data_IF_501174068801
#
_entry.id   IF_501174068801
#
_cell.length_a   1.000
_cell.length_b   1.000
_cell.length_c   1.000
_cell.angle_alpha   90.00
_cell.angle_beta   90.00
_cell.angle_gamma   90.00
#
_symmetry.space_group_name_H-M   'P 1'
#
loop_
_entity.id
_entity.type
_entity.pdbx_description
1 polymer ?
#
# COMPACT_ATOMS: atom_id res chain seq x y z
N UNK A 1 -19.91 -11.04 -3.37
CA UNK A 1 -18.58 -11.34 -2.25
C UNK A 1 -17.12 -11.30 -2.82
N UNK A 2 -16.63 -10.30 -3.47
CA UNK A 2 -15.80 -9.80 -3.80
C UNK A 2 -14.62 -8.32 -2.99
N UNK A 3 -13.32 -8.83 -2.91
CA UNK A 3 -12.93 -7.79 -2.45
C UNK A 3 -11.88 -7.18 -4.10
N UNK A 4 -12.01 -5.77 -3.76
CA UNK A 4 -11.47 -5.10 -5.10
C UNK A 4 -10.71 -3.99 -5.47
N UNK A 5 -9.51 -4.45 -5.98
CA UNK A 5 -8.63 -2.71 -5.90
C UNK A 5 -8.91 -1.51 -6.72
N UNK A 6 -9.74 -0.69 -6.47
CA UNK A 6 -9.86 -0.26 -7.99
C UNK A 6 -9.04 1.04 -7.76
N UNK A 7 -8.57 1.33 -8.92
CA UNK A 7 -7.43 2.36 -9.47
C UNK A 7 -8.23 3.59 -9.36
N UNK A 8 -7.24 4.73 -8.32
CA UNK A 8 -8.13 6.12 -8.17
C UNK A 8 -6.61 7.18 -8.56
N UNK A 9 -7.24 8.73 -8.25
CA UNK A 9 -6.53 9.52 -8.48
C UNK A 9 -6.34 10.21 -6.90
N UNK A 10 -5.33 10.72 -7.29
CA UNK A 10 -4.19 10.53 -5.71
C UNK A 10 -4.71 12.37 -5.26
N UNK A 11 -5.98 12.71 -5.90
CA UNK A 11 -6.75 13.80 -5.72
C UNK A 11 -8.21 13.12 -5.16
N UNK A 12 -8.95 12.13 -5.32
CA UNK A 12 -9.61 11.30 -4.81
C UNK A 12 -10.19 11.76 -3.32
N UNK A 13 -11.55 12.15 -3.08
CA UNK A 13 -11.86 12.65 -2.46
C UNK A 13 -11.88 11.76 -0.88
N UNK A 14 -12.50 10.23 -1.21
CA UNK A 14 -12.08 9.69 -0.07
C UNK A 14 -10.70 9.60 0.31
N UNK A 15 -9.86 9.33 -0.79
CA UNK A 15 -8.61 8.70 -0.03
C UNK A 15 -7.92 10.29 0.92
N UNK A 16 -8.02 11.23 0.35
CA UNK A 16 -7.79 12.47 0.83
C UNK A 16 -8.36 12.55 2.33
N UNK A 17 -9.79 12.00 2.60
CA UNK A 17 -10.18 11.99 3.96
C UNK A 17 -9.26 11.05 4.64
N UNK A 18 -8.96 9.78 3.96
CA UNK A 18 -8.26 9.01 4.63
C UNK A 18 -6.80 9.65 5.31
N UNK A 19 -6.57 10.06 4.39
CA UNK A 19 -4.85 11.05 4.79
C UNK A 19 -5.00 12.36 5.72
N UNK A 20 -6.30 12.87 5.91
CA UNK A 20 -6.36 13.43 6.91
C UNK A 20 -6.11 12.93 8.60
N UNK A 21 -6.59 11.83 8.78
CA UNK A 21 -6.51 11.21 9.73
C UNK A 21 -5.19 11.02 10.65
N UNK A 22 -4.08 10.83 8.87
CA UNK A 22 -3.05 10.45 9.26
C UNK A 22 -1.90 11.50 9.29
N UNK A 23 -2.44 12.70 8.53
CA UNK A 23 -1.50 13.85 8.23
C UNK A 23 -2.25 15.16 8.48
N UNK A 24 -1.69 16.32 9.11
CA UNK A 24 -2.16 17.68 9.19
C UNK A 24 -2.25 18.29 8.09
N UNK A 25 -1.51 18.41 6.63
CA UNK A 25 -1.88 18.76 5.36
C UNK A 25 -1.78 17.72 4.50
N UNK A 26 -2.36 16.93 4.04
CA UNK A 26 -2.35 15.86 3.22
C UNK A 26 -2.69 16.66 1.73
N UNK A 27 -1.92 17.10 0.54
CA UNK A 27 -2.13 17.44 -0.40
C UNK A 27 -1.28 16.06 -1.92
N UNK A 28 -1.91 14.83 -1.18
CA UNK A 28 -1.74 13.85 -1.85
C UNK A 28 0.04 13.54 -1.71
N UNK A 29 0.17 12.41 -2.45
CA UNK A 29 1.93 11.50 -2.81
C UNK A 29 2.57 12.49 -3.83
N UNK A 30 3.83 12.75 -3.31
CA UNK A 30 4.74 12.98 -4.28
C UNK A 30 5.60 12.02 -5.26
N UNK A 31 6.62 11.85 -6.51
CA UNK A 31 7.21 10.76 -7.58
C UNK A 31 5.66 10.01 -8.01
N UNK A 32 6.22 8.77 -8.19
CA UNK A 32 5.35 7.71 -8.81
C UNK A 32 4.55 7.36 -8.23
N UNK A 33 3.45 7.24 -8.04
CA UNK A 33 1.93 6.72 -7.57
C UNK A 33 1.16 5.73 -7.85
N UNK A 34 0.67 5.28 -7.35
CA UNK A 34 -0.57 4.27 -8.10
C UNK A 34 -1.45 4.28 -6.88
N UNK A 35 -2.43 4.84 -6.49
CA UNK A 35 -3.29 4.71 -5.61
C UNK A 35 -5.08 3.58 -5.83
N UNK A 36 -4.89 3.04 -4.93
CA UNK A 36 -6.44 2.58 -4.59
C UNK A 36 -7.33 2.20 -4.19
N UNK A 37 -8.35 2.47 -4.39
CA UNK A 37 -9.86 2.38 -3.48
C UNK A 37 -9.80 0.89 -2.86
N UNK A 38 -9.86 0.50 -1.15
CA UNK A 38 -10.27 -0.87 -1.20
C UNK A 38 -11.87 -1.33 -1.06
N UNK A 39 -12.28 -1.69 -1.79
CA UNK A 39 -13.70 -1.77 -1.99
C UNK A 39 -14.14 -3.56 -1.71
N UNK A 40 -15.18 -3.72 -0.63
CA UNK A 40 -15.39 -5.23 -0.71
C UNK A 40 -17.10 -4.94 -0.79
N UNK A 41 -17.74 -5.93 -2.18
CA UNK A 41 -19.18 -5.69 -2.94
C UNK A 41 -19.16 -4.25 -2.56
N UNK A 42 -18.20 -3.50 -3.99
CA UNK A 42 -18.43 -1.65 -3.71
C UNK A 42 -18.86 -1.09 -2.68
N UNK A 43 -18.69 -1.47 -1.39
CA UNK A 43 -18.48 -0.90 0.00
C UNK A 43 -17.06 -0.50 0.14
N UNK A 44 -16.71 1.21 0.30
CA UNK A 44 -15.55 1.47 0.70
C UNK A 44 -14.90 1.19 1.71
N UNK A 45 -13.79 0.51 1.95
CA UNK A 45 -13.33 0.66 3.34
C UNK A 45 -11.78 1.13 3.81
N UNK A 46 -11.42 2.42 2.79
CA UNK A 46 -10.05 2.76 2.78
C UNK A 46 -9.72 2.80 1.43
N UNK A 47 -8.15 2.77 2.06
CA UNK A 47 -7.30 3.20 0.77
C UNK A 47 -6.15 3.08 0.96
N UNK A 48 -4.94 2.05 -0.01
CA UNK A 48 -4.10 1.58 -0.12
C UNK A 48 -3.00 2.20 -1.43
N UNK A 49 -1.85 2.62 -1.10
CA UNK A 49 -1.07 3.30 -2.55
C UNK A 49 0.48 2.43 -2.04
N UNK A 50 0.68 2.25 -3.59
CA UNK A 50 2.11 2.08 -4.45
C UNK A 50 2.45 2.99 -4.82
N UNK A 51 4.13 3.12 -4.43
CA UNK A 51 5.25 4.58 -4.33
C UNK A 51 6.22 4.05 -4.54
N UNK A 52 6.89 4.92 -5.31
CA UNK A 52 8.57 4.91 -5.25
C UNK A 52 8.96 4.22 -3.76
N UNK A 53 9.93 3.21 -4.11
CA UNK A 53 11.26 3.21 -2.86
C UNK A 53 12.26 4.26 -2.40
N UNK A 54 11.84 4.56 -1.25
CA UNK A 54 13.20 5.31 -0.20
C UNK A 54 14.89 5.43 -0.86
N UNK A 55 15.04 6.16 -1.33
CA UNK A 55 16.85 6.25 -1.42
C UNK A 55 17.70 5.56 -0.76
N UNK A 56 17.79 5.84 0.90
CA UNK A 56 18.33 5.60 1.88
C UNK A 56 17.33 4.74 2.65
N UNK A 57 17.29 3.37 2.33
CA UNK A 57 16.25 2.40 3.73
C UNK A 57 17.38 1.75 4.29
N UNK A 58 17.96 1.67 5.45
CA UNK A 58 18.91 0.86 6.01
C UNK A 58 18.33 -0.82 5.67
N UNK A 59 19.07 -1.35 5.66
CA UNK A 59 19.30 -3.05 5.65
C UNK A 59 18.40 -3.68 4.55
N UNK A 60 18.02 -2.57 3.57
CA UNK A 60 17.09 -3.37 2.42
C UNK A 60 18.38 -3.75 1.64
N UNK A 61 19.13 -3.45 1.14
CA UNK A 61 20.59 -4.27 0.24
C UNK A 61 20.99 -5.54 0.92
N UNK A 62 20.51 -5.64 2.30
CA UNK A 62 20.72 -6.88 2.58
C UNK A 62 19.83 -8.13 2.10
N UNK A 63 18.58 -7.56 1.99
CA UNK A 63 17.20 -8.11 1.54
C UNK A 63 16.74 -8.38 0.09
N UNK A 64 17.30 -7.50 -0.77
CA UNK A 64 16.70 -7.49 -2.23
C UNK A 64 18.13 -7.78 -2.85
N UNK A 65 19.18 -7.61 -2.21
CA UNK A 65 20.64 -7.68 -2.76
C UNK A 65 20.77 -6.52 -4.21
N UNK A 66 21.11 -7.00 -5.34
CA UNK A 66 21.13 -6.11 -6.43
C UNK A 66 19.82 -5.47 -6.75
N UNK A 67 19.27 -4.46 -7.08
CA UNK A 67 18.36 -3.65 -7.78
C UNK A 67 17.98 -2.35 -7.74
N UNK A 68 17.74 -1.82 -8.77
CA UNK A 68 17.39 -0.51 -9.22
C UNK A 68 15.73 -0.11 -7.92
N UNK A 69 15.98 0.92 -7.68
CA UNK A 69 14.91 1.60 -6.95
C UNK A 69 13.64 1.51 -7.77
N UNK A 70 13.38 1.68 -8.58
CA UNK A 70 12.16 1.86 -9.45
C UNK A 70 11.60 0.06 -9.52
N UNK A 71 12.46 -0.58 -8.91
CA UNK A 71 11.99 -2.25 -8.95
C UNK A 71 11.46 -2.42 -7.53
N UNK A 72 11.40 -1.77 -6.72
CA UNK A 72 10.92 -2.12 -5.38
C UNK A 72 9.49 -0.99 -5.35
N UNK A 73 8.43 -1.44 -4.65
CA UNK A 73 7.61 -0.96 -4.65
C UNK A 73 7.39 -0.36 -3.17
N UNK A 74 7.55 0.58 -2.74
CA UNK A 74 6.77 1.05 -1.45
C UNK A 74 5.53 1.50 -1.19
N UNK A 75 4.95 0.34 -0.51
CA UNK A 75 3.90 1.16 0.22
C UNK A 75 3.48 1.87 0.95
N UNK A 76 3.61 2.82 0.54
CA UNK A 76 3.58 4.42 1.02
C UNK A 76 2.26 5.07 1.79
N UNK A 77 1.07 4.34 2.00
CA UNK A 77 -0.11 5.00 2.16
C UNK A 77 -0.64 3.48 2.62
N UNK A 78 -1.37 2.94 3.98
CA UNK A 78 -2.36 1.80 4.53
C UNK A 78 -3.08 2.34 5.08
N UNK A 79 -4.53 2.29 5.12
CA UNK A 79 -5.37 2.45 5.55
C UNK A 79 -7.22 1.93 5.55
N UNK A 80 -7.11 1.40 6.22
CA UNK A 80 -8.79 0.61 6.32
C UNK A 80 -9.55 1.11 7.67
N UNK A 81 -10.72 0.77 7.08
CA UNK A 81 -11.90 0.98 8.67
C UNK A 81 -12.96 0.38 8.25
N UNK A 82 -13.32 -0.48 9.97
CA UNK A 82 -14.26 -1.18 9.41
C UNK A 82 -15.58 -0.43 9.17
N UNK A 83 -16.69 -1.03 8.61
CA UNK A 83 -17.86 -0.08 8.30
C UNK A 83 -19.20 -0.58 8.78
N UNK A 84 -19.94 -0.17 9.77
CA UNK A 84 -20.50 -0.45 10.46
C UNK A 84 -20.26 -1.51 11.78
N UNK A 85 -19.16 -1.22 12.23
CA UNK A 85 -18.52 -1.87 13.72
C UNK A 85 -17.37 -2.89 13.14
N UNK A 86 -18.03 -3.39 11.59
CA UNK A 86 -16.90 -4.76 11.42
C UNK A 86 -16.08 -4.85 9.89
N UNK A 87 -15.47 -5.58 10.08
CA UNK A 87 -14.56 -5.92 8.32
C UNK A 87 -15.35 -7.13 7.54
N UNK A 88 -15.56 -7.15 6.98
CA UNK A 88 -16.55 -7.25 6.01
C UNK A 88 -16.49 -9.10 6.35
N UNK A 89 -14.90 -9.76 5.83
CA UNK A 89 -14.57 -11.32 6.43
C UNK A 89 -13.05 -11.32 6.96
N UNK A 90 -13.03 -12.30 7.68
CA UNK A 90 -12.05 -12.39 8.39
C UNK A 90 -10.33 -12.05 7.89
N UNK A 91 -9.59 -11.70 8.69
CA UNK A 91 -8.39 -11.57 7.59
C UNK A 91 -8.29 -10.67 6.46
N UNK A 92 -9.27 -9.48 6.34
CA UNK A 92 -9.12 -8.35 5.94
C UNK A 92 -8.07 -7.57 4.92
N UNK A 93 -7.65 -7.18 5.96
CA UNK A 93 -6.33 -6.61 6.21
C UNK A 93 -4.94 -7.50 5.26
N UNK A 94 -4.97 -8.55 5.65
CA UNK A 94 -4.17 -9.78 4.88
C UNK A 94 -4.91 -10.14 3.02
N UNK A 95 -5.33 -9.79 3.24
CA UNK A 95 -6.40 -10.05 1.93
C UNK A 95 -5.93 -8.89 0.87
N UNK A 96 -6.30 -7.41 1.46
CA UNK A 96 -6.05 -6.68 0.84
C UNK A 96 -4.41 -6.57 0.56
N UNK A 97 -3.64 -6.55 1.44
CA UNK A 97 -2.25 -6.60 1.33
C UNK A 97 -1.48 -7.88 -0.21
N UNK A 98 -2.07 -9.11 0.38
CA UNK A 98 -2.12 -9.97 -1.31
C UNK A 98 -2.50 -9.42 -2.25
N UNK A 99 -3.83 -8.77 -2.52
CA UNK A 99 -4.13 -8.32 -3.91
C UNK A 99 -3.52 -7.18 -4.02
N UNK A 100 -3.06 -6.41 -2.85
CA UNK A 100 -2.05 -5.18 -3.64
C UNK A 100 -0.66 -5.34 -4.26
N UNK A 101 0.07 -6.20 -3.68
CA UNK A 101 1.26 -6.78 -4.12
C UNK A 101 1.14 -7.31 -5.84
N UNK A 102 -0.11 -8.36 -5.82
CA UNK A 102 -0.02 -8.52 -7.30
C UNK A 102 -0.79 -7.34 -8.43
N UNK A 103 -1.85 -6.63 -7.79
CA UNK A 103 -2.30 -5.92 -8.72
C UNK A 103 -1.44 -4.69 -8.92
N UNK A 104 -0.03 -3.96 -7.86
CA UNK A 104 0.51 -2.82 -8.12
C UNK A 104 1.74 -3.25 -8.98
N UNK A 105 2.07 -4.65 -8.71
CA UNK A 105 3.27 -5.16 -9.87
C UNK A 105 2.56 -4.55 -11.26
N UNK A 106 1.60 -5.66 -11.33
CA UNK A 106 1.05 -5.46 -12.98
C UNK A 106 0.92 -3.77 -13.52
N UNK A 107 0.71 -2.97 -12.71
CA UNK A 107 -0.08 -1.51 -13.05
C UNK A 107 1.37 -1.10 -12.68
N UNK A 108 2.44 -0.87 -12.01
CA UNK A 108 3.54 -0.64 -12.13
C UNK A 108 4.52 -0.65 -13.29
N UNK A 109 4.46 -1.87 -14.05
CA UNK A 109 4.87 -2.14 -14.78
C UNK A 109 4.36 -1.72 -16.10
N UNK A 110 2.91 -2.07 -16.41
CA UNK A 110 2.13 -1.23 -17.06
C UNK A 110 2.47 0.26 -16.87
N UNK A 111 2.44 0.79 -16.42
CA UNK A 111 2.42 2.35 -16.52
C UNK A 111 3.75 2.57 -16.09
N UNK A 112 5.04 2.56 -15.61
CA UNK A 112 6.27 3.10 -15.85
C UNK A 112 7.75 1.92 -16.37
N UNK A 113 7.26 0.82 -17.11
CA UNK A 113 8.16 -0.23 -17.79
C UNK A 113 8.80 -0.81 -16.70
N UNK A 114 8.59 -1.26 -15.38
CA UNK A 114 9.45 -1.69 -14.64
C UNK A 114 9.24 -2.69 -14.03
N UNK A 115 10.18 -3.80 -13.95
CA UNK A 115 9.66 -5.60 -13.07
C UNK A 115 9.70 -4.84 -11.67
N UNK A 116 8.59 -5.45 -11.13
CA UNK A 116 9.33 -5.45 -9.41
C UNK A 116 9.34 -6.61 -9.22
N UNK A 117 10.87 -6.32 -8.53
CA UNK A 117 11.21 -7.78 -7.30
C UNK A 117 10.84 -7.33 -5.98
N UNK A 118 10.13 -6.63 -5.38
CA UNK A 118 9.64 -6.46 -4.25
C UNK A 118 8.85 -5.55 -4.01
N UNK A 119 9.01 -5.19 -2.60
CA UNK A 119 7.81 -4.38 -1.62
C UNK A 119 8.39 -4.16 -0.45
N UNK A 120 8.47 -2.85 0.08
CA UNK A 120 8.81 -2.04 1.28
C UNK A 120 7.74 -1.37 1.80
N UNK A 121 7.93 -0.83 3.40
CA UNK A 121 6.96 0.20 3.92
C UNK A 121 7.38 0.35 5.03
N UNK A 122 7.41 1.89 5.17
CA UNK A 122 7.60 2.47 6.37
C UNK A 122 7.28 2.35 7.39
N UNK A 123 7.41 1.70 9.22
CA UNK A 123 6.41 1.61 9.89
C UNK A 123 7.12 2.51 11.23
N UNK A 124 6.39 3.25 11.37
CA UNK A 124 6.46 4.64 12.39
C UNK A 124 6.19 4.07 14.18
N UNK A 125 6.83 4.08 14.61
CA UNK A 125 5.90 4.38 16.00
C UNK A 125 4.98 5.00 16.21
N UNK A 126 4.14 4.34 16.49
CA UNK A 126 3.77 3.49 17.61
C UNK A 126 3.20 2.05 16.86
N UNK A 127 3.03 2.04 15.57
CA UNK A 127 3.28 0.76 14.51
C UNK A 127 3.98 -0.04 14.53
N UNK A 128 3.97 -1.45 14.71
CA UNK A 128 4.35 -2.31 15.04
C UNK A 128 4.89 -3.22 13.54
N UNK A 129 3.79 -2.79 12.33
CA UNK A 129 4.10 -3.62 11.24
C UNK A 129 3.54 -5.14 11.29
N UNK A 130 2.95 -5.65 12.15
CA UNK A 130 2.44 -7.13 12.54
C UNK A 130 1.40 -7.63 11.37
N UNK A 131 0.78 -6.44 11.07
CA UNK A 131 0.06 -6.95 9.57
C UNK A 131 0.33 -7.11 8.61
N UNK A 132 1.96 -6.76 8.21
CA UNK A 132 2.85 -6.99 7.08
C UNK A 132 3.33 -8.30 7.83
N UNK A 133 3.88 -8.63 8.79
CA UNK A 133 4.76 -9.66 9.08
C UNK A 133 3.44 -10.94 9.19
N UNK A 134 2.47 -10.89 9.84
CA UNK A 134 1.46 -12.00 9.41
C UNK A 134 0.91 -11.97 7.91
N UNK A 135 1.45 -11.27 7.05
CA UNK A 135 0.96 -11.29 5.57
C UNK A 135 2.07 -12.14 5.27
N UNK A 136 3.38 -12.19 5.31
CA UNK A 136 4.25 -13.02 5.42
C UNK A 136 5.67 -12.17 4.60
N UNK A 137 5.52 -11.27 5.00
CA UNK A 137 6.61 -9.80 5.01
C UNK A 137 7.51 -10.01 6.08
N UNK A 138 9.05 -10.29 5.53
CA UNK A 138 10.41 -11.01 5.93
C UNK A 138 10.91 -9.98 7.27
N UNK A 139 10.55 -8.26 6.83
CA UNK A 139 11.01 -7.49 7.63
C UNK A 139 10.15 -6.03 7.14
N UNK A 140 9.81 -5.54 8.53
CA UNK A 140 8.99 -4.21 8.31
C UNK A 140 10.31 -3.17 9.00
N UNK A 141 10.48 -2.08 8.28
CA UNK A 141 11.45 -0.73 8.73
C UNK A 141 10.48 0.19 8.57
#
# INVERSE_FOLDING_TARGET
MSLELQRIKRTDERILKNMHNHYSQPKGFVGRNICYAVLFDKVYYGAIVAGSATRFLPGRNDVFGNFELNEIINNIFFHIEPVNERYPIRNFSQLVLKQFRWWSSIHWQLKYGDFVKGFETLVEKPRTGQIYIRDGWKSCW
#
